data_IF_351327443599
#
_entry.id   IF_351327443599
#
_cell.length_a   1.000
_cell.length_b   1.000
_cell.length_c   1.000
_cell.angle_alpha   90.00
_cell.angle_beta   90.00
_cell.angle_gamma   90.00
#
_symmetry.space_group_name_H-M   'P 1'
#
loop_
_entity.id
_entity.type
_entity.pdbx_description
1 polymer ?
#
# COMPACT_ATOMS: atom_id res chain seq x y z
N UNK A 1 -4.77 9.41 -18.29
CA UNK A 1 -4.23 8.62 -17.17
C UNK A 1 -3.31 8.93 -16.02
N UNK A 2 -3.78 9.61 -14.40
CA UNK A 2 -2.76 10.11 -13.62
C UNK A 2 -1.30 9.60 -13.70
N UNK A 3 -0.93 8.11 -13.64
CA UNK A 3 0.36 7.31 -13.17
C UNK A 3 0.90 7.72 -14.70
N UNK A 4 2.30 8.87 -14.59
CA UNK A 4 2.64 8.90 -15.84
C UNK A 4 4.03 8.33 -16.07
N UNK A 5 4.32 7.59 -14.87
CA UNK A 5 5.92 7.16 -14.79
C UNK A 5 5.84 5.90 -13.60
N UNK A 6 6.58 4.63 -13.82
CA UNK A 6 6.93 3.80 -13.13
C UNK A 6 8.39 3.34 -13.22
N UNK A 7 8.83 3.06 -12.16
CA UNK A 7 10.56 2.80 -12.22
C UNK A 7 11.01 1.49 -10.83
N UNK A 8 11.82 1.10 -11.43
CA UNK A 8 12.27 0.39 -10.53
C UNK A 8 13.17 -0.79 -10.88
N UNK A 9 14.07 -0.96 -9.40
CA UNK A 9 15.90 -1.99 -10.07
C UNK A 9 15.09 -3.55 -9.69
N UNK A 10 15.06 -4.00 -11.07
CA UNK A 10 15.29 -5.58 -10.95
C UNK A 10 16.08 -6.35 -9.97
N UNK A 11 16.19 -7.04 -9.11
CA UNK A 11 16.97 -8.41 -8.78
C UNK A 11 17.46 -9.08 -9.75
N UNK A 12 16.21 -9.99 -10.49
CA UNK A 12 16.94 -10.97 -11.60
C UNK A 12 16.64 -10.38 -13.00
N UNK A 13 16.78 -10.96 -13.94
CA UNK A 13 16.42 -10.60 -15.32
C UNK A 13 15.51 -11.53 -16.04
N UNK A 14 13.88 -11.48 -16.40
CA UNK A 14 12.96 -12.02 -17.03
C UNK A 14 13.01 -11.93 -18.15
N UNK A 15 13.18 -10.96 -18.75
CA UNK A 15 12.88 -10.90 -20.69
C UNK A 15 12.05 -9.78 -20.35
N UNK A 16 11.21 -9.71 -21.04
CA UNK A 16 10.12 -8.72 -21.19
C UNK A 16 9.25 -8.90 -20.07
N UNK A 17 9.41 -7.50 -19.52
CA UNK A 17 8.27 -7.63 -18.53
C UNK A 17 7.16 -6.38 -18.78
N UNK A 18 5.77 -6.98 -18.58
CA UNK A 18 4.88 -5.87 -19.57
C UNK A 18 4.38 -5.04 -18.06
N UNK A 19 3.66 -3.72 -18.25
CA UNK A 19 3.29 -3.27 -17.41
C UNK A 19 1.61 -2.53 -17.17
N UNK A 20 0.83 -2.72 -16.80
CA UNK A 20 -0.10 -2.23 -17.53
C UNK A 20 -1.03 -1.66 -15.95
N UNK A 21 -1.78 -0.82 -16.71
CA UNK A 21 -1.86 0.59 -15.60
C UNK A 21 -3.49 1.18 -15.98
N UNK A 22 -4.68 0.47 -14.94
CA UNK A 22 -6.16 0.24 -15.41
C UNK A 22 -6.36 1.63 -14.63
N UNK A 23 -6.82 2.41 -14.85
CA UNK A 23 -7.92 3.37 -13.88
C UNK A 23 -9.58 2.42 -13.59
N UNK A 24 -9.76 2.57 -12.55
CA UNK A 24 -11.05 1.94 -12.14
C UNK A 24 -12.18 3.04 -11.18
N UNK A 25 -13.41 2.85 -11.59
CA UNK A 25 -14.83 3.68 -11.30
C UNK A 25 -14.78 3.37 -9.82
N UNK A 26 -15.04 1.78 -9.78
CA UNK A 26 -15.10 1.00 -8.25
C UNK A 26 -13.75 -0.12 -8.28
N UNK A 27 -13.86 -0.23 -7.20
CA UNK A 27 -12.89 -1.64 -6.94
C UNK A 27 -13.87 -2.73 -6.82
N UNK A 28 -13.31 -3.97 -7.42
CA UNK A 28 -13.96 -5.07 -7.27
C UNK A 28 -14.69 -5.11 -5.68
N UNK A 29 -16.15 -6.10 -5.87
CA UNK A 29 -16.51 -6.53 -4.66
C UNK A 29 -15.91 -7.58 -3.55
N UNK A 30 -15.68 -7.28 -2.48
CA UNK A 30 -14.55 -8.16 -1.66
C UNK A 30 -13.72 -7.93 -0.69
N UNK A 31 -13.31 -6.44 -1.40
CA UNK A 31 -11.96 -5.65 -0.98
C UNK A 31 -12.65 -4.97 0.56
N UNK A 32 -11.48 -5.68 1.31
CA UNK A 32 -12.10 -4.81 3.18
C UNK A 32 -11.88 -3.62 2.99
N UNK A 33 -12.52 -2.61 3.63
CA UNK A 33 -12.34 -0.69 3.98
C UNK A 33 -12.24 -0.13 2.71
N UNK A 34 -11.54 0.87 2.89
CA UNK A 34 -11.88 1.90 1.46
C UNK A 34 -10.38 2.69 2.02
N UNK A 35 -9.92 3.38 0.77
CA UNK A 35 -8.82 4.38 0.90
C UNK A 35 -9.11 5.74 1.88
N UNK A 36 -7.96 5.80 2.83
CA UNK A 36 -8.50 7.30 3.70
C UNK A 36 -8.34 8.58 2.77
N UNK A 37 -9.51 9.33 3.28
CA UNK A 37 -9.89 11.13 2.55
C UNK A 37 -10.46 10.66 1.19
N UNK A 38 -10.62 11.82 0.91
CA UNK A 38 -10.88 12.14 -0.83
C UNK A 38 -10.40 11.25 -1.78
N UNK A 39 -10.76 10.33 -2.63
CA UNK A 39 -10.49 9.43 -3.51
C UNK A 39 -10.55 10.46 -5.03
N UNK A 40 -9.47 11.01 -5.47
CA UNK A 40 -9.06 11.35 -7.03
C UNK A 40 -9.39 10.08 -8.34
N UNK A 41 -8.52 9.08 -7.88
CA UNK A 41 -8.78 8.19 -8.93
C UNK A 41 -8.23 6.49 -8.59
N UNK A 42 -8.75 5.55 -8.30
CA UNK A 42 -9.04 4.07 -8.15
C UNK A 42 -7.96 3.89 -9.05
N UNK A 43 -6.60 2.51 -8.74
CA UNK A 43 -6.17 2.36 -9.92
C UNK A 43 -5.54 0.60 -9.27
N UNK A 44 -5.32 0.28 -10.96
CA UNK A 44 -4.94 -1.07 -10.55
C UNK A 44 -3.77 -1.03 -11.43
N UNK A 45 -2.47 -1.42 -10.91
CA UNK A 45 -1.45 -1.61 -11.56
C UNK A 45 -0.62 -3.26 -11.45
N UNK A 46 -0.57 -3.74 -12.71
CA UNK A 46 0.53 -5.04 -12.12
C UNK A 46 1.49 -5.08 -13.43
N UNK A 47 2.82 -5.56 -12.48
CA UNK A 47 3.91 -5.81 -13.52
C UNK A 47 4.36 -6.98 -13.50
N UNK A 48 4.36 -7.77 -14.70
CA UNK A 48 4.37 -9.03 -14.99
C UNK A 48 3.31 -9.97 -14.59
N UNK A 49 3.60 -10.89 -13.99
CA UNK A 49 2.91 -12.33 -13.42
C UNK A 49 3.11 -11.69 -11.44
N UNK A 50 2.45 -12.14 -10.93
CA UNK A 50 2.12 -11.78 -9.28
C UNK A 50 3.32 -12.03 -8.48
N UNK A 51 4.18 -12.86 -9.16
CA UNK A 51 5.77 -12.95 -8.93
C UNK A 51 6.81 -11.53 -8.80
N UNK A 52 6.66 -10.85 -10.46
CA UNK A 52 7.48 -10.07 -10.59
C UNK A 52 6.44 -8.72 -10.37
N UNK A 53 5.55 -9.17 -9.90
CA UNK A 53 5.01 -7.80 -8.83
C UNK A 53 5.54 -7.55 -7.44
N UNK A 54 6.09 -8.33 -7.04
CA UNK A 54 7.06 -8.21 -5.21
C UNK A 54 7.86 -7.82 -5.57
N UNK A 55 8.28 -8.32 -4.09
CA UNK A 55 9.55 -8.22 -3.31
C UNK A 55 10.43 -8.79 -3.81
N UNK A 56 10.01 -10.13 -4.29
CA UNK A 56 11.20 -10.86 -4.91
C UNK A 56 11.81 -10.40 -6.21
N UNK A 57 11.49 -9.74 -6.53
CA UNK A 57 11.40 -9.41 -7.96
C UNK A 57 12.44 -7.78 -8.26
N UNK A 58 12.01 -6.74 -7.13
CA UNK A 58 12.02 -6.10 -7.27
C UNK A 58 12.41 -5.40 -5.46
N UNK A 59 13.25 -4.49 -5.08
CA UNK A 59 13.36 -3.98 -3.65
C UNK A 59 12.34 -2.97 -2.98
N UNK A 60 12.18 -2.20 -4.57
CA UNK A 60 11.11 -0.77 -4.26
C UNK A 60 10.78 -0.54 -5.82
N UNK A 61 10.29 0.51 -5.84
CA UNK A 61 9.35 0.63 -6.83
C UNK A 61 8.84 2.33 -6.78
N UNK A 62 9.08 2.85 -8.05
CA UNK A 62 8.62 4.60 -7.88
C UNK A 62 7.41 4.38 -8.58
N UNK A 63 6.25 4.93 -8.10
CA UNK A 63 5.43 5.43 -9.26
C UNK A 63 4.80 6.90 -9.31
N UNK A 64 5.65 7.53 -10.47
CA UNK A 64 5.10 8.81 -10.64
C UNK A 64 3.69 9.06 -11.04
N UNK A 65 3.05 10.00 -10.55
CA UNK A 65 1.32 10.26 -10.95
C UNK A 65 0.76 11.98 -10.95
N UNK A 66 -0.19 11.97 -10.85
CA UNK A 66 -0.68 13.54 -11.21
C UNK A 66 -1.78 14.12 -10.97
N UNK A 67 -1.83 14.94 -10.13
CA UNK A 67 -3.81 15.55 -9.80
C UNK A 67 -3.53 17.08 -10.47
N UNK A 68 -5.13 16.90 -10.68
CA UNK A 68 -5.58 18.41 -11.70
C UNK A 68 -5.64 18.82 -10.41
N UNK A 69 -5.14 20.17 -10.75
CA UNK A 69 -5.25 21.36 -9.99
C UNK A 69 -6.74 21.85 -9.55
N UNK A 70 -7.53 21.82 -10.64
CA UNK A 70 -8.82 22.21 -10.66
C UNK A 70 -9.48 20.74 -9.66
N UNK A 71 -9.19 19.78 -9.42
CA UNK A 71 -9.99 19.08 -9.25
C UNK A 71 -9.21 19.11 -7.30
N UNK A 72 -7.94 19.61 -6.83
CA UNK A 72 -7.61 20.06 -5.39
C UNK A 72 -8.90 21.21 -4.96
N UNK A 73 -8.56 22.38 -5.77
CA UNK A 73 -9.22 23.59 -5.43
C UNK A 73 -11.05 23.03 -5.36
N UNK A 74 -11.18 22.72 -6.05
CA UNK A 74 -12.77 22.00 -6.30
C UNK A 74 -13.45 21.13 -4.90
N UNK A 75 -12.47 20.42 -4.22
CA UNK A 75 -12.59 19.05 -3.46
C UNK A 75 -11.90 19.88 -2.09
N UNK A 76 -11.60 21.47 -1.95
CA UNK A 76 -10.80 21.82 -0.91
C UNK A 76 -9.51 20.87 -0.24
N UNK A 77 -9.07 20.65 -0.96
CA UNK A 77 -7.69 19.34 -0.58
C UNK A 77 -7.05 20.36 0.01
N UNK A 78 -5.88 19.94 0.93
CA UNK A 78 -4.39 20.19 1.64
C UNK A 78 -3.66 18.95 1.03
N UNK A 79 -3.05 20.00 0.09
CA UNK A 79 -2.18 19.23 -0.66
C UNK A 79 -1.24 18.92 -0.50
N UNK A 80 -0.94 19.24 0.96
CA UNK A 80 0.46 17.90 1.59
C UNK A 80 0.09 16.49 1.94
N UNK A 81 -1.54 16.47 1.95
CA UNK A 81 -2.09 15.11 2.28
C UNK A 81 -2.46 14.28 1.00
N UNK A 82 -2.07 15.01 -0.51
CA UNK A 82 -1.69 14.33 -1.32
C UNK A 82 -1.09 13.14 -1.59
N UNK A 83 -1.79 11.27 -1.50
CA UNK A 83 -1.11 10.39 -1.41
C UNK A 83 -1.44 9.46 -2.24
N UNK A 84 -0.43 8.44 -2.93
CA UNK A 84 -0.65 7.11 -3.04
C UNK A 84 -1.36 6.24 -1.72
N UNK A 85 -2.24 5.74 -2.20
CA UNK A 85 -2.35 4.07 -0.71
C UNK A 85 -2.58 2.62 -1.54
N UNK A 86 -2.24 1.82 -1.12
CA UNK A 86 -2.08 0.60 -1.49
C UNK A 86 -2.60 -0.34 -0.63
N UNK A 87 -3.38 -1.11 -1.27
CA UNK A 87 -4.03 -2.62 -0.82
C UNK A 87 -3.17 -3.46 -0.94
N UNK A 88 -2.70 -3.71 0.10
CA UNK A 88 -2.02 -4.93 0.81
C UNK A 88 -2.26 -5.78 2.15
N UNK A 89 -2.47 -6.96 2.05
CA UNK A 89 -2.78 -7.74 3.39
C UNK A 89 -4.12 -7.25 4.09
N UNK A 90 -5.26 -7.06 2.93
CA UNK A 90 -6.52 -6.66 3.42
C UNK A 90 -6.36 -5.47 3.78
N UNK A 91 -5.90 -4.39 3.80
CA UNK A 91 -5.96 -2.80 3.75
C UNK A 91 -5.55 -2.32 3.46
N UNK A 92 -5.94 -0.87 3.28
CA UNK A 92 -5.17 0.22 2.65
C UNK A 92 -3.95 0.79 3.66
N UNK A 93 -3.11 1.21 2.96
CA UNK A 93 -1.78 1.57 3.59
C UNK A 93 -1.37 3.06 2.39
N UNK A 94 -1.07 3.53 3.83
CA UNK A 94 -0.40 5.28 3.12
C UNK A 94 1.12 4.64 2.13
N UNK A 95 1.63 5.09 1.48
CA UNK A 95 2.62 5.61 0.93
C UNK A 95 3.13 6.66 1.31
N UNK A 96 4.35 6.28 1.80
CA UNK A 96 5.12 7.72 1.27
C UNK A 96 5.29 8.62 -0.08
N UNK A 97 4.86 9.57 -0.16
CA UNK A 97 4.46 10.65 -1.32
C UNK A 97 5.27 11.90 -1.22
N UNK A 98 5.43 12.31 -1.94
CA UNK A 98 6.71 13.88 -2.05
C UNK A 98 5.99 14.32 -3.51
N UNK A 99 5.64 15.63 -3.28
CA UNK A 99 5.36 16.54 -4.48
C UNK A 99 7.03 16.70 -5.11
N UNK A 100 6.69 16.55 -6.38
CA UNK A 100 8.13 16.64 -6.78
C UNK A 100 8.25 17.49 -8.14
N UNK A 101 6.95 18.17 -8.92
CA UNK A 101 6.76 19.70 -9.55
C UNK A 101 5.22 19.82 -9.84
N UNK A 102 5.06 20.90 -10.29
CA UNK A 102 3.92 21.75 -10.99
C UNK A 102 3.88 22.20 -12.06
N UNK A 103 3.09 21.88 -13.06
CA UNK A 103 2.96 22.96 -13.87
C UNK A 103 1.43 23.44 -14.57
N UNK A 104 1.06 24.18 -15.00
CA UNK A 104 0.00 24.52 -15.75
C UNK A 104 -1.22 23.16 -15.43
N UNK A 105 -1.49 23.45 -14.36
CA UNK A 105 -3.14 22.74 -14.37
C UNK A 105 -3.23 21.56 -13.47
N UNK A 106 -2.20 21.13 -13.13
CA UNK A 106 -1.63 19.61 -12.57
C UNK A 106 -0.07 19.72 -11.50
N UNK A 107 -0.46 19.26 -10.42
CA UNK A 107 0.66 18.73 -9.38
C UNK A 107 1.25 17.22 -9.55
N UNK A 108 2.57 17.76 -9.54
CA UNK A 108 2.74 15.72 -10.07
C UNK A 108 3.52 15.57 -8.47
N UNK A 109 3.83 14.46 -8.82
CA UNK A 109 4.32 13.50 -7.29
C UNK A 109 4.53 11.72 -7.66
N UNK A 110 5.74 11.60 -6.33
CA UNK A 110 5.99 10.05 -6.71
C UNK A 110 6.00 9.73 -5.46
N UNK A 111 5.88 8.00 -5.48
CA UNK A 111 4.89 7.49 -4.64
C UNK A 111 6.04 5.96 -4.45
N UNK A 112 6.54 5.55 -3.33
CA UNK A 112 7.32 4.36 -2.92
C UNK A 112 6.58 2.93 -3.23
N UNK A 113 6.80 1.89 -3.56
CA UNK A 113 6.08 0.64 -3.22
C UNK A 113 7.10 -0.28 -3.27
N UNK A 114 6.81 -1.39 -2.78
CA UNK A 114 7.23 -3.06 -2.42
C UNK A 114 6.65 -3.73 -3.26
N UNK A 115 5.19 -3.69 -3.73
CA UNK A 115 4.52 -4.50 -5.00
C UNK A 115 3.27 -3.34 -5.93
N UNK A 116 3.05 -4.38 -6.42
CA UNK A 116 2.11 -4.01 -7.14
C UNK A 116 0.40 -4.52 -6.65
N UNK A 117 -0.26 -3.88 -6.59
CA UNK A 117 -1.96 -4.10 -6.67
C UNK A 117 -2.59 -3.32 -6.64
N UNK A 118 -4.33 -3.50 -6.34
CA UNK A 118 -4.48 -1.76 -6.51
C UNK A 118 -4.53 -0.35 -5.39
N UNK A 119 -4.62 0.63 -5.79
CA UNK A 119 -4.16 1.65 -5.45
C UNK A 119 -5.37 2.68 -5.81
N UNK A 120 -5.08 3.90 -4.83
CA UNK A 120 -5.94 4.75 -4.77
C UNK A 120 -5.14 6.33 -4.94
N UNK A 121 -4.87 6.93 -5.72
CA UNK A 121 -4.77 8.58 -5.70
C UNK A 121 -5.65 9.00 -4.62
N UNK A 122 -5.46 9.58 -3.45
CA UNK A 122 -5.96 10.67 -2.60
C UNK A 122 -5.73 11.67 -1.98
N UNK A 123 -6.58 12.20 -0.88
CA UNK A 123 -5.85 13.47 -0.19
C UNK A 123 -7.05 13.69 0.74
N UNK A 124 -6.57 14.29 1.75
CA UNK A 124 -7.99 14.84 3.07
C UNK A 124 -8.06 16.61 2.73
N UNK A 125 -8.72 16.90 3.01
CA UNK A 125 -9.84 18.14 3.39
C UNK A 125 -8.90 19.22 4.09
N UNK A 126 -8.71 19.85 3.79
CA UNK A 126 -8.54 21.06 4.70
C UNK A 126 -9.31 20.93 6.22
N UNK A 127 -10.44 20.93 6.10
CA UNK A 127 -11.04 20.46 7.57
C UNK A 127 -10.60 19.38 7.87
N UNK A 128 -10.21 17.86 7.51
CA UNK A 128 -9.77 16.72 7.91
C UNK A 128 -8.29 17.08 7.98
N UNK A 129 -7.34 17.29 7.90
CA UNK A 129 -6.06 17.66 8.43
C UNK A 129 -6.08 18.72 9.67
N UNK A 130 -6.63 19.05 9.64
CA UNK A 130 -6.92 19.93 11.49
C UNK A 130 -7.27 19.25 12.11
N UNK A 131 -8.51 18.36 12.53
CA UNK A 131 -8.98 17.38 12.97
C UNK A 131 -7.47 16.39 13.63
N UNK A 132 -7.19 15.53 12.93
CA UNK A 132 -5.76 15.14 13.23
C UNK A 132 -4.55 15.97 13.77
N UNK A 133 -4.70 17.15 13.47
CA UNK A 133 -3.01 17.70 14.01
C UNK A 133 -3.72 18.30 15.70
N UNK A 134 -4.65 18.57 15.85
CA UNK A 134 -5.23 19.25 17.47
C UNK A 134 -4.91 17.84 18.12
N UNK A 135 -5.13 16.67 18.23
CA UNK A 135 -4.77 15.48 18.87
C UNK A 135 -3.60 14.94 19.33
N UNK A 136 -2.36 16.11 19.51
CA UNK A 136 -1.28 15.71 19.97
C UNK A 136 -0.97 16.86 21.16
N UNK A 137 -1.42 16.85 21.93
CA UNK A 137 -0.57 17.80 23.41
C UNK A 137 -1.63 17.07 25.11
N UNK A 138 -0.84 17.03 25.70
CA UNK A 138 -0.04 17.12 26.66
C UNK A 138 0.02 16.23 27.58
N UNK A 139 1.28 15.26 28.22
CA UNK A 139 1.07 14.66 29.41
C UNK A 139 2.62 15.10 29.74
N UNK A 140 3.26 16.19 29.74
CA UNK A 140 3.94 16.39 31.24
C UNK A 140 3.67 16.61 32.35
N UNK A 141 4.12 15.57 33.28
CA UNK A 141 4.53 16.00 34.47
C UNK A 141 5.89 15.17 34.62
N UNK A 142 7.10 16.42 35.55
CA UNK A 142 8.14 16.06 36.30
C UNK A 142 7.79 15.22 37.77
N UNK A 143 8.67 14.83 38.09
CA UNK A 143 9.43 14.24 39.03
C UNK A 143 10.78 13.05 39.11
N UNK A 144 11.62 14.00 39.09
CA UNK A 144 13.23 13.66 39.74
C UNK A 144 14.03 12.14 39.91
N UNK A 145 14.83 11.72 38.95
CA UNK A 145 16.13 11.88 39.65
C UNK A 145 17.00 10.49 40.14
N UNK A 146 17.40 9.74 39.69
CA UNK A 146 18.67 9.27 39.84
C UNK A 146 19.99 8.34 38.75
N UNK A 147 21.07 8.72 38.96
CA UNK A 147 22.39 8.14 38.21
C UNK A 147 22.48 7.20 39.38
N UNK A 148 23.12 5.59 38.78
CA UNK A 148 24.47 5.19 38.73
C UNK A 148 24.71 4.43 37.07
N UNK A 149 25.65 4.96 36.52
CA UNK A 149 26.80 4.31 36.11
C UNK A 149 26.51 2.80 35.83
N UNK A 150 27.09 2.20 34.95
CA UNK A 150 28.00 1.18 34.66
C UNK A 150 27.70 0.27 33.51
N UNK A 151 28.43 -0.25 32.69
CA UNK A 151 28.94 -1.38 32.10
C UNK A 151 28.32 -1.65 31.08
N UNK A 152 29.20 -1.49 29.87
CA UNK A 152 29.01 -2.35 28.03
C UNK A 152 28.43 -3.76 27.83
N UNK A 153 27.66 -3.96 26.88
CA UNK A 153 27.64 -5.11 26.79
C UNK A 153 26.22 -5.06 25.28
N UNK A 154 26.91 -5.07 24.24
CA UNK A 154 26.29 -5.53 22.90
C UNK A 154 26.71 -7.26 22.88
N UNK A 155 25.73 -7.83 22.60
CA UNK A 155 25.58 -8.62 21.50
C UNK A 155 23.80 -9.12 20.79
N UNK A 156 23.82 -8.92 19.58
CA UNK A 156 22.93 -9.39 18.58
C UNK A 156 22.25 -10.76 18.67
N UNK A 157 20.91 -11.11 19.33
CA UNK A 157 20.18 -11.92 19.32
C UNK A 157 18.98 -12.14 19.53
N UNK A 158 17.93 -12.37 19.08
CA UNK A 158 17.24 -13.31 18.65
C UNK A 158 15.99 -13.54 17.92
N UNK A 159 16.14 -14.16 16.25
CA UNK A 159 15.21 -14.65 15.43
C UNK A 159 14.14 -15.39 16.37
N UNK A 160 13.35 -15.02 16.67
CA UNK A 160 11.58 -15.64 17.25
C UNK A 160 10.79 -16.59 16.23
N UNK A 161 11.27 -17.63 15.46
CA UNK A 161 10.81 -18.64 15.12
C UNK A 161 10.01 -18.93 15.60
N UNK A 162 8.46 -19.54 15.11
CA UNK A 162 7.73 -20.58 15.36
C UNK A 162 6.80 -20.40 16.67
N UNK A 163 5.20 -20.18 16.68
CA UNK A 163 4.44 -21.39 16.44
C UNK A 163 2.88 -21.23 16.24
N UNK A 164 2.85 -21.63 15.20
CA UNK A 164 1.21 -22.67 14.59
C UNK A 164 -0.28 -21.65 15.05
N UNK A 165 -0.52 -21.56 13.37
CA UNK A 165 -2.78 -21.82 13.24
C UNK A 165 -3.09 -22.01 11.76
N UNK A 166 -2.37 -23.29 11.74
CA UNK A 166 -3.34 -24.38 11.12
C UNK A 166 -4.25 -24.07 9.84
N UNK A 167 -3.86 -23.12 8.41
CA UNK A 167 -4.78 -22.51 7.96
C UNK A 167 -4.62 -22.19 6.29
N UNK A 168 -3.92 -23.51 5.93
CA UNK A 168 -4.45 -23.85 4.55
C UNK A 168 -4.80 -25.50 4.40
N UNK A 169 -4.57 -26.88 5.25
CA UNK A 169 -4.87 -27.68 5.42
C UNK A 169 -6.25 -27.89 5.10
N UNK A 170 -7.23 -27.74 5.86
CA UNK A 170 -8.40 -27.64 5.99
C UNK A 170 -8.50 -27.08 4.43
N UNK A 171 -8.35 -26.12 3.85
CA UNK A 171 -9.13 -25.72 2.57
C UNK A 171 -8.84 -26.65 1.86
N UNK A 172 -7.38 -27.28 1.79
CA UNK A 172 -7.85 -28.40 0.78
C UNK A 172 -8.04 -29.84 1.15
N UNK A 173 -8.52 -29.95 1.96
CA UNK A 173 -9.03 -31.02 2.49
C UNK A 173 -10.71 -31.55 1.80
N UNK A 174 -11.33 -30.00 1.97
CA UNK A 174 -12.39 -29.38 1.42
C UNK A 174 -12.73 -29.84 0.34
N UNK A 175 -11.49 -29.04 -0.77
CA UNK A 175 -11.48 -28.85 -1.52
C UNK A 175 -11.69 -30.17 -2.35
N UNK A 176 -10.67 -31.48 -1.94
CA UNK A 176 -10.44 -32.68 -2.12
C UNK A 176 -11.46 -33.45 -2.68
N UNK A 177 -12.65 -33.19 -1.07
CA UNK A 177 -13.86 -33.78 -0.91
C UNK A 177 -15.01 -33.28 -2.05
N UNK A 178 -15.31 -32.12 -2.14
CA UNK A 178 -15.76 -31.82 -3.27
C UNK A 178 -15.28 -32.14 -4.91
N UNK A 179 -14.09 -32.42 -5.13
CA UNK A 179 -13.93 -32.94 -6.33
C UNK A 179 -14.24 -34.26 -6.40
N UNK A 180 -14.01 -34.76 -5.42
CA UNK A 180 -14.43 -36.68 -5.32
C UNK A 180 -15.40 -36.53 -5.85
N UNK A 181 -16.51 -35.41 -4.98
CA UNK A 181 -17.94 -35.78 -5.31
C UNK A 181 -18.97 -35.88 -6.46
N UNK A 182 -18.34 -34.29 -6.98
CA UNK A 182 -18.07 -34.38 -8.19
C UNK A 182 -17.71 -35.07 -9.38
N UNK A 183 -16.80 -36.08 -9.11
CA UNK A 183 -16.28 -37.20 -9.79
C UNK A 183 -17.33 -38.37 -9.83
N UNK A 184 -18.00 -38.57 -8.49
CA UNK A 184 -18.67 -39.65 -8.74
C UNK A 184 -19.90 -39.25 -9.40
N UNK A 185 -20.00 -38.66 -9.08
CA UNK A 185 -21.59 -38.16 -9.72
C UNK A 185 -21.56 -37.92 -11.75
N UNK A 186 -20.59 -37.13 -11.58
CA UNK A 186 -19.74 -37.39 -13.70
C UNK A 186 -20.08 -39.16 -13.57
N UNK A 187 -19.05 -39.69 -13.26
CA UNK A 187 -19.49 -40.92 -13.34
C UNK A 187 -20.91 -42.10 -13.30
N UNK A 188 -21.95 -41.52 -12.99
CA UNK A 188 -22.73 -41.92 -13.39
C UNK A 188 -23.77 -41.57 -14.35
#
# INVERSE_FOLDING_TARGET
NPVNQIRFAAKTTEGYVMADVSKLNSFPEGLSGKPSGQVYQNLEITVGDEKLGSSDFMEEAVIGFSVSIEWIESNDIDVDTIRLEHYSGDKWEKLPTTKVAEDTGRMYFESRTKSFSPFAICADTTSMSDELSTGISLTERAGQGTIPDNGDENPYGTHSKDNYRLLPVFVFIVLALLLLVYYIDKRK
#
